data_IF_596519911230
#
_entry.id   IF_596519911230
#
_cell.length_a   1.000
_cell.length_b   1.000
_cell.length_c   1.000
_cell.angle_alpha   90.00
_cell.angle_beta   90.00
_cell.angle_gamma   90.00
#
_symmetry.space_group_name_H-M   'P 1'
#
loop_
_entity.id
_entity.type
_entity.pdbx_description
1 polymer ?
#
# COMPACT_ATOMS: atom_id res chain seq x y z
N UNK A 1 -26.62 7.83 -45.97
CA UNK A 1 -26.84 8.60 -45.00
C UNK A 1 -28.15 9.28 -44.44
N UNK A 2 -28.46 9.53 -43.28
CA UNK A 2 -29.47 10.66 -42.51
C UNK A 2 -28.50 12.30 -43.12
N UNK A 3 -27.43 12.43 -42.90
CA UNK A 3 -27.10 13.58 -43.07
C UNK A 3 -27.49 13.51 -44.74
N UNK A 4 -27.04 13.08 -45.80
CA UNK A 4 -26.97 13.01 -47.20
C UNK A 4 -28.81 13.24 -47.94
N UNK A 5 -29.87 12.71 -46.87
CA UNK A 5 -31.24 13.01 -47.18
C UNK A 5 -30.83 14.28 -46.69
N UNK A 6 -30.81 14.78 -45.61
CA UNK A 6 -30.67 15.80 -45.17
C UNK A 6 -30.01 17.44 -46.04
N UNK A 7 -28.75 17.23 -46.52
CA UNK A 7 -28.48 17.77 -48.02
C UNK A 7 -29.21 18.25 -49.04
N UNK A 8 -30.01 17.14 -49.35
CA UNK A 8 -30.76 16.58 -50.58
C UNK A 8 -31.81 17.15 -50.49
N UNK A 9 -32.77 17.16 -49.08
CA UNK A 9 -34.01 18.08 -48.91
C UNK A 9 -33.62 19.21 -48.59
N UNK A 10 -32.37 19.88 -47.89
CA UNK A 10 -32.05 21.21 -47.93
C UNK A 10 -32.12 22.19 -49.45
N UNK A 11 -31.25 21.17 -50.23
CA UNK A 11 -31.17 21.37 -51.46
C UNK A 11 -32.21 21.49 -52.49
N UNK A 12 -33.55 20.66 -52.74
CA UNK A 12 -34.48 20.73 -53.17
C UNK A 12 -35.34 21.76 -52.90
N UNK A 13 -35.22 22.24 -51.23
CA UNK A 13 -35.83 23.63 -50.96
C UNK A 13 -35.41 24.91 -51.62
N UNK A 14 -34.08 25.43 -51.44
CA UNK A 14 -33.49 25.94 -52.19
C UNK A 14 -33.54 26.33 -53.98
N UNK A 15 -33.71 24.84 -54.56
CA UNK A 15 -34.18 25.14 -55.74
C UNK A 15 -35.49 25.27 -55.94
N UNK A 16 -36.25 25.41 -55.20
CA UNK A 16 -37.81 25.22 -55.27
C UNK A 16 -37.98 26.91 -55.84
N UNK A 17 -38.72 27.34 -56.90
CA UNK A 17 -39.13 28.44 -57.39
C UNK A 17 -40.05 29.37 -56.53
N UNK A 18 -40.39 30.08 -55.65
CA UNK A 18 -41.27 30.61 -54.62
C UNK A 18 -41.89 31.80 -54.96
N UNK A 19 -42.89 31.20 -56.49
CA UNK A 19 -43.66 32.77 -57.58
C UNK A 19 -45.17 32.37 -56.57
N UNK A 20 -45.57 31.43 -56.05
CA UNK A 20 -46.81 31.28 -55.34
C UNK A 20 -46.81 31.53 -53.53
N UNK A 21 -47.34 32.18 -53.33
CA UNK A 21 -47.87 32.73 -51.60
C UNK A 21 -48.08 31.44 -50.97
N UNK A 22 -49.14 30.10 -51.52
CA UNK A 22 -49.05 29.42 -50.71
C UNK A 22 -48.17 28.00 -51.25
N UNK A 23 -46.94 28.45 -51.87
CA UNK A 23 -45.95 27.01 -52.20
C UNK A 23 -45.04 27.92 -50.72
N UNK A 24 -44.69 29.46 -50.55
CA UNK A 24 -44.19 29.66 -49.58
C UNK A 24 -44.83 29.19 -48.23
N UNK A 25 -45.86 29.28 -48.14
CA UNK A 25 -46.14 28.65 -46.80
C UNK A 25 -46.20 27.28 -46.34
N UNK A 26 -45.84 26.22 -47.31
CA UNK A 26 -45.91 24.82 -47.60
C UNK A 26 -44.34 24.69 -46.99
N UNK A 27 -43.64 25.63 -47.90
CA UNK A 27 -41.84 25.18 -48.02
C UNK A 27 -41.58 25.56 -46.61
N UNK A 28 -42.52 26.45 -46.23
CA UNK A 28 -41.79 26.85 -44.65
C UNK A 28 -42.07 25.86 -43.31
N UNK A 29 -43.58 25.50 -43.72
CA UNK A 29 -43.60 24.03 -42.88
C UNK A 29 -42.82 22.92 -42.88
N UNK A 30 -42.62 22.51 -43.99
CA UNK A 30 -41.65 21.17 -44.77
C UNK A 30 -40.30 21.40 -43.77
N UNK A 31 -39.61 23.27 -43.95
CA UNK A 31 -38.80 23.27 -43.65
C UNK A 31 -38.12 23.69 -42.27
N UNK A 32 -39.40 24.05 -41.27
CA UNK A 32 -39.74 24.07 -39.83
C UNK A 32 -39.50 22.26 -39.74
N UNK A 33 -40.02 21.46 -40.60
CA UNK A 33 -40.50 20.10 -39.74
C UNK A 33 -38.80 19.52 -40.16
N UNK A 34 -38.01 19.85 -40.99
CA UNK A 34 -36.75 19.32 -41.40
C UNK A 34 -35.85 19.98 -40.24
N UNK A 35 -36.42 21.28 -39.78
CA UNK A 35 -35.12 21.70 -38.74
C UNK A 35 -35.44 20.61 -37.50
N UNK A 36 -36.44 20.79 -37.29
CA UNK A 36 -37.09 19.80 -35.66
C UNK A 36 -36.39 18.33 -36.09
N UNK A 37 -36.32 17.62 -37.25
CA UNK A 37 -35.63 16.42 -37.60
C UNK A 37 -33.91 16.41 -37.31
N UNK A 38 -33.74 17.39 -38.13
CA UNK A 38 -32.17 17.46 -37.50
C UNK A 38 -31.56 18.04 -35.94
N UNK A 39 -32.22 18.33 -35.27
CA UNK A 39 -32.25 18.74 -34.25
C UNK A 39 -32.25 17.56 -33.37
N UNK A 40 -33.65 16.79 -33.23
CA UNK A 40 -34.05 15.78 -33.15
C UNK A 40 -32.51 14.63 -33.16
N UNK A 41 -31.93 14.82 -34.22
CA UNK A 41 -30.89 13.45 -34.66
C UNK A 41 -30.03 14.16 -34.04
N UNK A 42 -29.75 15.55 -34.11
CA UNK A 42 -28.09 15.86 -33.51
C UNK A 42 -28.52 15.19 -31.92
N UNK A 43 -29.44 15.49 -31.03
CA UNK A 43 -29.71 15.30 -29.65
C UNK A 43 -29.10 13.64 -29.68
N UNK A 44 -29.71 12.55 -30.50
CA UNK A 44 -29.97 11.30 -30.31
C UNK A 44 -28.16 10.81 -30.39
N UNK A 45 -26.83 11.78 -31.57
CA UNK A 45 -26.12 11.66 -31.29
C UNK A 45 -25.24 12.41 -30.42
N UNK A 46 -25.34 13.09 -29.84
CA UNK A 46 -24.90 13.71 -28.87
C UNK A 46 -24.96 12.57 -27.24
N UNK A 47 -26.57 12.59 -26.94
CA UNK A 47 -26.37 11.21 -26.19
C UNK A 47 -25.96 10.00 -26.66
N UNK A 48 -25.94 9.55 -27.92
CA UNK A 48 -24.81 8.24 -28.20
C UNK A 48 -23.46 8.63 -27.87
N UNK A 49 -23.03 9.36 -28.07
CA UNK A 49 -21.60 9.78 -27.68
C UNK A 49 -21.18 10.17 -26.21
N UNK A 50 -21.71 10.44 -25.38
CA UNK A 50 -21.87 10.43 -24.19
C UNK A 50 -21.69 9.71 -23.44
N UNK A 51 -22.89 9.05 -23.68
CA UNK A 51 -23.05 7.15 -23.44
C UNK A 51 -21.90 6.49 -23.56
N UNK A 52 -21.55 6.52 -25.25
CA UNK A 52 -20.12 5.78 -25.32
C UNK A 52 -18.68 6.42 -25.28
N UNK A 53 -18.73 7.48 -24.59
CA UNK A 53 -17.50 7.97 -24.20
C UNK A 53 -17.36 7.35 -22.50
N UNK A 54 -18.96 7.51 -21.64
CA UNK A 54 -18.64 6.75 -20.21
C UNK A 54 -18.12 5.45 -20.27
N UNK A 55 -18.92 4.26 -21.50
CA UNK A 55 -18.89 2.99 -21.68
C UNK A 55 -17.20 2.95 -22.12
N UNK A 56 -16.18 3.67 -22.98
CA UNK A 56 -14.93 3.71 -22.84
C UNK A 56 -14.30 4.02 -21.52
N UNK A 57 -14.66 4.67 -21.20
CA UNK A 57 -14.18 5.27 -20.02
C UNK A 57 -13.92 3.86 -18.91
N UNK A 58 -15.36 3.67 -18.80
CA UNK A 58 -15.84 2.41 -17.83
C UNK A 58 -14.75 1.17 -18.40
N UNK A 59 -14.73 0.67 -19.76
CA UNK A 59 -14.33 -0.08 -20.45
C UNK A 59 -12.58 -0.25 -20.15
N UNK A 60 -12.54 1.29 -20.54
CA UNK A 60 -10.52 1.10 -20.23
C UNK A 60 -10.56 1.05 -18.98
N UNK A 61 -11.06 1.63 -17.59
CA UNK A 61 -10.64 1.14 -16.40
C UNK A 61 -10.84 -0.19 -16.19
N UNK A 62 -11.85 -0.76 -16.23
CA UNK A 62 -11.81 -2.10 -16.14
C UNK A 62 -10.94 -2.70 -17.23
N UNK A 63 -10.44 -2.62 -18.22
CA UNK A 63 -9.18 -3.04 -18.86
C UNK A 63 -8.25 -2.89 -18.00
N UNK A 64 -7.66 -1.81 -17.49
CA UNK A 64 -6.45 -1.63 -16.47
C UNK A 64 -7.04 -2.63 -15.60
N UNK A 65 -8.20 -2.16 -14.58
CA UNK A 65 -8.00 -3.54 -13.38
C UNK A 65 -7.77 -4.64 -13.98
N UNK A 66 -8.70 -5.51 -15.40
CA UNK A 66 -8.40 -6.70 -15.32
C UNK A 66 -6.64 -6.91 -15.67
N UNK A 67 -6.12 -6.00 -16.51
CA UNK A 67 -4.62 -6.06 -16.49
C UNK A 67 -3.83 -6.08 -15.33
N UNK A 68 -4.02 -5.92 -14.12
CA UNK A 68 -3.26 -5.14 -12.64
C UNK A 68 -3.98 -6.89 -11.96
N UNK A 69 -5.34 -7.11 -12.42
CA UNK A 69 -5.98 -8.34 -11.48
C UNK A 69 -5.54 -9.66 -11.52
N UNK A 70 -4.69 -10.46 -12.54
CA UNK A 70 -4.16 -10.98 -12.70
C UNK A 70 -2.77 -11.47 -11.96
N UNK A 71 -2.18 -10.05 -12.30
CA UNK A 71 -0.61 -9.95 -12.03
C UNK A 71 -0.26 -10.06 -10.43
N UNK A 72 -1.05 -9.56 -9.30
CA UNK A 72 -1.48 -9.29 -7.75
C UNK A 72 -1.05 -11.00 -7.20
N UNK A 73 -2.19 -11.89 -7.66
CA UNK A 73 -1.90 -13.42 -7.28
C UNK A 73 -0.82 -14.06 -7.95
N UNK A 74 -0.78 -13.87 -8.76
CA UNK A 74 0.55 -14.24 -9.58
C UNK A 74 1.45 -14.06 -9.36
N UNK A 75 2.30 -12.74 -9.07
CA UNK A 75 3.47 -12.63 -8.13
C UNK A 75 3.74 -12.91 -7.10
N UNK A 76 2.39 -12.96 -6.01
CA UNK A 76 2.52 -13.65 -5.13
C UNK A 76 2.75 -15.35 -4.96
N UNK A 77 2.52 -15.74 -6.28
CA UNK A 77 2.47 -17.18 -6.49
C UNK A 77 3.57 -17.58 -7.10
N UNK A 78 4.48 -16.57 -8.09
CA UNK A 78 5.79 -16.57 -8.64
C UNK A 78 6.38 -16.35 -7.60
N UNK A 79 6.54 -15.34 -6.49
CA UNK A 79 7.27 -14.90 -5.55
C UNK A 79 7.23 -16.16 -4.67
N UNK A 80 6.06 -16.66 -4.46
CA UNK A 80 6.15 -18.30 -3.33
C UNK A 80 7.31 -19.93 -3.94
N UNK A 81 6.73 -19.21 -5.42
CA UNK A 81 7.11 -20.75 -5.97
C UNK A 81 8.87 -20.66 -6.76
N UNK A 82 8.73 -19.25 -6.77
CA UNK A 82 10.39 -19.00 -7.81
C UNK A 82 11.48 -18.86 -6.81
N UNK A 83 10.57 -18.25 -5.67
CA UNK A 83 11.60 -17.64 -4.25
C UNK A 83 12.17 -16.35 -4.47
N UNK A 84 11.24 -15.60 -4.86
CA UNK A 84 11.29 -13.72 -5.44
C UNK A 84 11.52 -13.66 -3.87
N UNK A 85 12.34 -12.81 -3.14
CA UNK A 85 12.78 -12.59 -1.90
C UNK A 85 11.76 -11.25 -1.53
N UNK A 86 11.32 -10.62 -2.60
CA UNK A 86 10.42 -9.67 -2.57
C UNK A 86 8.93 -9.52 -1.98
N UNK A 87 8.64 -10.87 -2.56
CA UNK A 87 7.17 -11.26 -2.45
C UNK A 87 7.34 -12.06 -1.49
N UNK A 88 8.24 -12.30 -1.32
CA UNK A 88 8.07 -13.35 0.48
C UNK A 88 8.63 -12.62 1.65
N UNK A 89 9.31 -11.31 1.54
CA UNK A 89 9.34 -10.61 2.91
C UNK A 89 8.06 -9.81 3.39
N UNK A 90 6.86 -10.35 2.64
CA UNK A 90 5.32 -9.51 3.33
C UNK A 90 4.71 -11.00 4.16
N UNK A 91 5.16 -12.25 4.14
CA UNK A 91 5.24 -13.59 4.65
C UNK A 91 6.29 -13.48 6.16
N UNK A 92 7.23 -13.08 6.05
CA UNK A 92 7.98 -12.63 7.36
C UNK A 92 7.01 -11.04 8.41
N UNK A 93 6.86 -10.39 7.84
CA UNK A 93 5.92 -9.37 8.54
C UNK A 93 4.72 -9.84 8.48
N UNK A 94 4.26 -10.72 7.78
CA UNK A 94 2.45 -11.40 8.38
C UNK A 94 2.88 -11.92 9.57
N UNK A 95 3.74 -12.87 9.61
CA UNK A 95 3.51 -13.79 10.69
C UNK A 95 4.54 -13.46 12.22
N UNK A 96 5.00 -12.25 11.76
CA UNK A 96 5.92 -11.89 13.27
C UNK A 96 5.93 -10.36 13.09
N UNK A 97 5.60 -10.02 12.26
CA UNK A 97 5.31 -8.19 11.99
C UNK A 97 4.74 -7.67 13.87
N UNK A 98 3.66 -8.26 13.52
CA UNK A 98 2.72 -7.34 14.81
C UNK A 98 3.69 -8.19 16.30
N UNK A 99 3.75 -8.99 16.41
CA UNK A 99 4.08 -9.79 17.73
C UNK A 99 6.05 -9.42 17.80
N UNK A 100 6.42 -9.19 16.84
CA UNK A 100 8.36 -8.73 17.27
C UNK A 100 8.01 -6.82 17.72
N UNK A 101 7.02 -6.10 17.25
CA UNK A 101 6.88 -4.89 17.63
C UNK A 101 6.08 -4.54 18.52
N UNK A 102 5.38 -6.20 19.18
CA UNK A 102 4.82 -6.30 20.65
C UNK A 102 6.20 -6.24 21.44
N UNK A 103 6.76 -7.33 21.17
CA UNK A 103 8.26 -7.75 21.99
C UNK A 103 9.14 -6.90 22.67
N UNK A 104 8.92 -5.90 21.55
CA UNK A 104 10.17 -4.63 21.18
C UNK A 104 9.41 -3.59 22.26
N UNK A 105 7.70 -3.39 22.07
CA UNK A 105 7.57 -2.50 22.99
C UNK A 105 7.65 -3.17 24.52
N UNK A 106 7.96 -4.65 25.54
CA UNK A 106 8.06 -5.06 26.93
C UNK A 106 9.64 -4.58 26.77
N UNK A 107 10.51 -4.91 25.78
CA UNK A 107 11.63 -3.74 26.06
C UNK A 107 11.85 -2.86 26.12
N UNK A 108 11.31 -2.08 25.79
CA UNK A 108 11.26 -0.80 25.69
C UNK A 108 10.42 -0.39 27.48
N UNK A 109 9.76 -0.85 27.96
CA UNK A 109 8.48 -0.70 29.04
C UNK A 109 9.64 -0.52 30.32
N UNK A 110 10.93 -0.95 29.90
CA UNK A 110 11.74 -1.03 31.28
C UNK A 110 12.34 0.50 31.41
N UNK A 111 12.68 0.89 29.71
CA UNK A 111 13.16 2.17 29.85
C UNK A 111 12.55 3.16 30.22
N UNK A 112 11.07 2.65 30.41
CA UNK A 112 9.77 3.74 30.86
C UNK A 112 9.60 3.95 32.51
N UNK A 113 10.11 2.97 32.87
CA UNK A 113 10.59 2.53 34.49
C UNK A 113 11.57 3.44 35.06
N UNK A 114 12.83 3.43 34.06
CA UNK A 114 14.04 4.15 34.37
C UNK A 114 14.47 5.48 34.15
N UNK A 115 13.54 5.71 32.86
CA UNK A 115 14.21 7.08 32.88
C UNK A 115 13.09 8.11 33.50
N UNK A 116 12.11 8.13 34.35
CA UNK A 116 11.54 9.09 35.31
C UNK A 116 12.39 9.12 36.58
N UNK A 117 13.07 7.71 36.75
CA UNK A 117 13.76 7.60 38.19
C UNK A 117 15.40 8.36 37.98
N UNK A 118 15.69 8.18 36.59
CA UNK A 118 17.10 9.01 35.95
C UNK A 118 16.75 10.24 36.08
N UNK A 119 15.79 11.21 35.90
CA UNK A 119 15.36 12.27 35.32
C UNK A 119 14.93 12.85 36.86
N UNK A 120 15.09 11.96 37.99
CA UNK A 120 14.74 12.48 39.38
C UNK A 120 13.20 12.81 39.39
N UNK A 121 12.22 11.56 39.55
CA UNK A 121 10.85 11.18 39.51
C UNK A 121 10.06 11.96 38.93
N UNK A 122 8.89 11.69 38.43
CA UNK A 122 7.40 12.22 37.85
C UNK A 122 6.99 13.08 39.13
N UNK A 123 6.55 14.04 38.97
CA UNK A 123 5.67 14.91 40.20
C UNK A 123 4.79 13.89 40.69
N UNK A 124 4.88 14.32 42.22
CA UNK A 124 3.32 13.52 43.00
C UNK A 124 2.27 13.88 42.58
N UNK A 125 1.48 13.83 42.45
CA UNK A 125 -0.20 14.74 42.27
C UNK A 125 -0.37 14.97 43.54
N UNK A 126 -0.48 16.30 43.36
CA UNK A 126 -0.19 17.16 44.55
C UNK A 126 -0.52 16.93 45.72
N UNK A 127 0.36 17.97 47.22
CA UNK A 127 0.41 17.85 48.01
C UNK A 127 1.35 17.37 49.09
N UNK A 128 2.49 17.02 48.04
CA UNK A 128 4.32 16.71 48.50
C UNK A 128 4.72 18.28 47.96
N UNK A 129 5.34 19.51 48.44
CA UNK A 129 6.52 19.95 47.77
C UNK A 129 7.77 19.49 47.24
N UNK A 130 8.20 18.68 46.18
CA UNK A 130 8.99 18.37 45.25
C UNK A 130 9.83 18.49 45.96
N UNK A 131 11.00 18.23 47.28
CA UNK A 131 11.96 18.41 47.88
C UNK A 131 12.84 18.64 46.42
N UNK A 132 14.24 19.44 46.26
CA UNK A 132 15.26 19.25 45.59
C UNK A 132 15.80 18.11 45.21
N UNK A 133 15.58 17.33 44.35
CA UNK A 133 16.81 16.04 44.18
C UNK A 133 17.71 16.00 45.07
N UNK A 134 17.95 15.06 45.75
CA UNK A 134 19.15 14.75 46.17
C UNK A 134 20.35 14.80 45.26
N UNK A 135 21.21 15.39 45.42
CA UNK A 135 22.47 15.33 44.60
C UNK A 135 23.67 14.46 45.43
N UNK A 136 23.36 13.15 44.63
CA UNK A 136 24.69 12.24 45.22
C UNK A 136 25.04 11.49 44.22
N UNK A 137 26.25 10.99 44.63
CA UNK A 137 27.10 10.39 44.20
C UNK A 137 27.07 8.98 44.80
N UNK A 138 27.21 7.88 43.87
CA UNK A 138 27.14 6.62 44.47
C UNK A 138 28.69 5.87 43.72
N UNK A 139 29.31 5.89 43.82
CA UNK A 139 31.10 5.47 43.28
C UNK A 139 30.83 3.87 42.90
N UNK A 140 30.42 3.25 43.66
CA UNK A 140 30.16 1.80 43.35
C UNK A 140 28.74 1.21 44.25
N UNK A 141 28.31 0.45 43.73
CA UNK A 141 26.77 -0.28 44.10
C UNK A 141 27.12 -2.18 43.30
N UNK A 142 27.15 -3.07 44.15
CA UNK A 142 27.22 -4.10 43.78
C UNK A 142 26.36 -4.61 43.92
N UNK A 143 25.31 -5.50 43.01
CA UNK A 143 24.22 -6.55 43.44
C UNK A 143 24.57 -7.70 43.24
N UNK A 144 23.43 -8.59 44.15
CA UNK A 144 23.42 -10.28 44.32
C UNK A 144 22.03 -10.63 44.65
N UNK A 145 21.63 -10.95 44.03
CA UNK A 145 20.55 -11.20 44.09
C UNK A 145 20.16 -12.79 43.78
N UNK A 146 19.70 -14.04 44.68
CA UNK A 146 19.02 -14.84 44.03
C UNK A 146 17.08 -15.18 43.64
N UNK A 147 17.01 -15.37 42.64
CA UNK A 147 16.01 -15.28 41.90
C UNK A 147 15.03 -16.68 41.40
N UNK A 148 14.78 -17.72 42.21
CA UNK A 148 14.60 -19.27 41.67
C UNK A 148 15.86 -19.55 41.80
N UNK A 149 15.84 -20.20 40.67
CA UNK A 149 17.38 -20.76 40.78
C UNK A 149 17.90 -19.95 39.58
N UNK A 150 17.97 -18.85 39.39
CA UNK A 150 19.07 -17.59 38.89
C UNK A 150 19.89 -16.37 39.62
N UNK A 151 20.97 -16.84 39.50
CA UNK A 151 21.77 -15.99 40.18
C UNK A 151 21.45 -14.59 39.14
N UNK A 152 21.42 -13.61 39.71
CA UNK A 152 21.52 -12.53 39.19
C UNK A 152 22.65 -11.44 39.95
N UNK A 153 23.54 -10.98 39.11
CA UNK A 153 24.54 -9.98 39.64
C UNK A 153 24.74 -8.66 38.95
N UNK A 154 25.27 -7.91 39.93
CA UNK A 154 25.76 -6.25 39.18
C UNK A 154 26.73 -5.54 39.83
N UNK A 155 27.45 -5.22 38.96
CA UNK A 155 28.06 -3.82 39.49
C UNK A 155 28.08 -2.61 38.67
N UNK A 156 28.04 -1.78 39.31
CA UNK A 156 27.76 -0.24 39.12
C UNK A 156 28.09 0.91 39.53
N UNK A 157 29.02 1.16 38.55
CA UNK A 157 29.70 2.77 39.04
C UNK A 157 29.67 4.05 38.85
N UNK A 158 30.03 5.20 39.52
CA UNK A 158 29.35 6.43 39.67
C UNK A 158 27.78 6.78 39.22
N UNK A 159 26.73 5.97 40.36
CA UNK A 159 25.75 6.32 40.07
C UNK A 159 25.48 7.97 40.17
N UNK A 160 24.78 8.92 39.31
CA UNK A 160 24.68 10.03 39.80
C UNK A 160 23.48 10.64 39.05
N UNK A 161 22.51 11.56 39.11
CA UNK A 161 21.79 12.45 38.26
C UNK A 161 23.31 14.06 38.18
N UNK A 162 23.96 14.05 38.42
CA UNK A 162 25.02 15.03 37.98
C UNK A 162 25.55 15.02 37.31
N UNK A 163 25.63 14.08 36.18
CA UNK A 163 26.88 13.35 35.14
C UNK A 163 27.53 14.99 34.86
N UNK A 164 26.86 16.16 34.54
CA UNK A 164 27.81 17.02 33.86
C UNK A 164 28.69 17.78 34.84
N UNK A 165 28.53 17.60 36.10
CA UNK A 165 28.86 18.38 37.56
C UNK A 165 30.26 17.00 37.53
N UNK A 166 30.23 15.49 37.22
CA UNK A 166 30.87 14.68 37.59
C UNK A 166 31.80 14.27 36.80
N UNK A 167 31.79 14.56 35.34
CA UNK A 167 32.32 14.64 34.58
C UNK A 167 32.92 13.41 34.04
N UNK A 168 31.87 12.16 34.22
CA UNK A 168 32.35 10.75 34.11
C UNK A 168 30.61 10.13 33.84
N UNK A 169 30.54 9.39 33.26
CA UNK A 169 29.42 8.29 32.27
C UNK A 169 29.37 7.43 34.17
N UNK A 170 28.15 7.16 34.86
CA UNK A 170 27.75 5.55 34.70
C UNK A 170 28.07 4.77 34.53
N UNK A 171 28.66 3.66 34.65
CA UNK A 171 28.54 2.40 34.33
C UNK A 171 28.35 1.28 34.98
N UNK A 172 27.85 -0.04 34.25
CA UNK A 172 26.88 -1.25 35.03
C UNK A 172 27.60 -2.20 33.59
N UNK A 173 27.59 -3.27 34.91
CA UNK A 173 27.75 -4.78 34.09
C UNK A 173 26.87 -5.71 35.01
N UNK A 174 25.80 -6.21 34.11
CA UNK A 174 24.97 -6.82 34.70
C UNK A 174 24.79 -8.71 33.96
N UNK A 175 24.75 -9.48 34.72
CA UNK A 175 24.72 -10.98 34.62
C UNK A 175 23.84 -11.54 35.46
N UNK A 176 23.65 -12.58 34.27
CA UNK A 176 22.70 -13.76 35.20
C UNK A 176 22.67 -14.76 34.70
N UNK A 177 22.80 -15.93 35.34
CA UNK A 177 22.86 -17.19 34.99
C UNK A 177 22.22 -18.33 35.90
N UNK A 178 21.40 -19.27 35.14
CA UNK A 178 20.59 -20.30 35.80
C UNK A 178 21.05 -21.61 36.19
N UNK A 179 21.14 -22.60 36.42
CA UNK A 179 21.55 -23.64 36.67
C UNK A 179 21.28 -24.41 34.59
N UNK A 180 22.80 -24.90 34.30
CA UNK A 180 22.92 -25.02 33.11
C UNK A 180 23.78 -24.40 32.39
N UNK A 181 22.90 -23.94 31.05
CA UNK A 181 23.37 -23.20 29.68
C UNK A 181 22.97 -21.88 29.00
N UNK A 182 22.32 -21.41 30.38
CA UNK A 182 21.26 -19.94 30.34
C UNK A 182 22.26 -18.74 31.05
N UNK A 183 22.35 -17.88 29.85
CA UNK A 183 23.48 -17.18 30.48
C UNK A 183 22.63 -15.79 29.80
N UNK A 184 22.66 -14.62 30.46
CA UNK A 184 22.64 -13.02 30.25
C UNK A 184 23.35 -12.38 30.90
N UNK A 185 24.31 -11.68 30.02
CA UNK A 185 25.65 -10.56 30.49
C UNK A 185 24.92 -9.37 29.78
N UNK A 186 24.78 -8.09 30.22
CA UNK A 186 24.86 -7.05 29.49
C UNK A 186 25.60 -5.90 30.49
N UNK A 187 26.49 -4.82 29.33
CA UNK A 187 27.32 -4.38 30.09
C UNK A 187 27.31 -2.35 29.44
N UNK A 188 27.20 -1.70 30.05
CA UNK A 188 26.69 -0.08 29.39
C UNK A 188 27.42 0.93 30.28
N UNK A 189 27.18 2.30 29.93
CA UNK A 189 27.38 3.60 30.18
C UNK A 189 26.62 4.31 29.44
N UNK A 190 26.16 5.14 30.77
CA UNK A 190 24.99 6.46 30.28
C UNK A 190 25.51 7.92 31.20
N UNK A 191 25.49 9.17 30.60
CA UNK A 191 25.47 10.31 30.88
C UNK A 191 24.18 10.98 30.33
N UNK A 192 24.49 12.05 31.31
CA UNK A 192 22.80 13.24 31.24
C UNK A 192 23.26 14.09 31.37
N UNK A 193 22.84 15.03 30.83
CA UNK A 193 23.29 16.58 30.77
C UNK A 193 21.85 17.71 30.27
N UNK A 194 22.30 18.60 30.04
CA UNK A 194 21.09 19.73 29.54
C UNK A 194 21.03 19.38 27.66
N UNK A 195 21.44 18.40 27.14
CA UNK A 195 20.93 17.78 25.53
C UNK A 195 20.41 16.79 25.57
N UNK A 196 20.88 16.12 26.31
CA UNK A 196 20.05 15.09 26.66
C UNK A 196 20.48 13.81 27.36
N UNK A 197 20.31 12.10 27.40
CA UNK A 197 20.82 11.03 27.37
C UNK A 197 21.90 10.61 26.29
N UNK A 198 23.05 10.17 26.84
CA UNK A 198 23.99 9.61 26.01
C UNK A 198 24.07 8.20 26.63
N UNK A 199 23.91 7.09 25.60
CA UNK A 199 23.94 6.11 26.36
C UNK A 199 24.55 4.86 25.28
N UNK A 200 25.34 4.03 25.84
CA UNK A 200 25.85 2.34 25.14
C UNK A 200 25.31 1.55 25.76
N UNK A 201 25.07 0.92 25.32
CA UNK A 201 24.73 -0.94 25.58
C UNK A 201 25.38 -2.08 25.06
N UNK A 202 25.54 -2.90 25.79
CA UNK A 202 25.50 -4.50 24.87
C UNK A 202 24.69 -5.42 25.43
N UNK A 203 24.38 -6.47 25.06
CA UNK A 203 23.63 -7.98 25.67
C UNK A 203 24.20 -8.88 24.75
N UNK A 204 23.90 -10.20 25.60
CA UNK A 204 24.03 -11.42 25.16
C UNK A 204 23.01 -12.31 25.94
N UNK A 205 22.78 -13.06 25.23
CA UNK A 205 21.69 -14.60 25.56
C UNK A 205 21.96 -15.35 25.64
N UNK A 206 22.51 -16.51 25.82
CA UNK A 206 22.87 -17.35 25.83
C UNK A 206 22.12 -18.45 25.92
N UNK A 207 21.39 -19.88 25.57
CA UNK A 207 20.80 -20.74 26.19
C UNK A 207 19.42 -20.73 26.50
N UNK A 208 18.71 -19.95 26.30
CA UNK A 208 17.97 -19.66 26.77
C UNK A 208 16.46 -20.43 26.05
N UNK A 209 16.04 -21.42 27.01
CA UNK A 209 14.72 -22.17 26.21
C UNK A 209 13.49 -21.50 26.25
N UNK A 210 12.86 -21.08 24.88
CA UNK A 210 11.56 -20.67 24.84
C UNK A 210 11.10 -22.31 24.49
N UNK A 211 9.58 -21.79 25.54
CA UNK A 211 8.65 -22.90 25.80
C UNK A 211 7.24 -22.16 25.23
N UNK A 212 6.59 -22.49 23.82
CA UNK A 212 5.13 -22.30 23.90
C UNK A 212 4.83 -20.81 23.73
N UNK A 213 5.46 -20.15 22.83
CA UNK A 213 5.66 -18.49 22.05
C UNK A 213 4.96 -18.47 21.14
N UNK A 214 3.46 -17.90 21.15
CA UNK A 214 2.76 -17.51 20.22
C UNK A 214 3.35 -16.61 19.55
N UNK A 215 3.15 -16.80 18.25
CA UNK A 215 3.93 -15.66 16.99
C UNK A 215 3.15 -14.99 16.28
N UNK A 216 1.85 -15.49 15.70
CA UNK A 216 1.12 -14.83 14.79
C UNK A 216 -1.18 -14.92 15.69
N UNK A 217 -1.07 -13.28 15.40
CA UNK A 217 -2.67 -13.57 15.84
C UNK A 217 -3.57 -13.15 14.58
N UNK A 218 -3.05 -13.73 13.27
CA UNK A 218 -3.75 -14.30 12.03
C UNK A 218 -4.30 -14.96 12.39
N UNK A 219 -5.98 -14.73 11.82
CA UNK A 219 -7.03 -15.78 11.44
C UNK A 219 -6.84 -16.64 10.97
N UNK A 220 -5.98 -17.01 9.50
CA UNK A 220 -5.75 -17.04 8.38
C UNK A 220 -4.53 -18.58 8.69
N UNK A 221 -3.65 -18.12 9.95
CA UNK A 221 -2.58 -18.29 9.74
C UNK A 221 -1.80 -18.78 11.24
N UNK A 222 -2.13 -19.65 12.24
CA UNK A 222 -1.92 -19.54 13.60
C UNK A 222 -0.79 -20.08 13.59
N UNK A 223 0.14 -19.40 14.35
CA UNK A 223 1.90 -19.63 14.15
C UNK A 223 2.47 -19.53 15.36
N UNK A 224 2.86 -20.47 16.02
CA UNK A 224 4.13 -20.66 17.48
C UNK A 224 5.06 -21.81 17.56
N UNK A 225 6.00 -21.32 18.66
CA UNK A 225 7.01 -21.90 18.89
C UNK A 225 6.58 -22.41 19.96
N UNK A 226 7.04 -23.92 19.36
CA UNK A 226 6.64 -25.01 20.88
C UNK A 226 7.80 -25.18 21.71
N UNK A 227 8.70 -25.31 20.96
CA UNK A 227 10.08 -25.19 21.54
C UNK A 227 11.56 -24.17 20.61
N UNK A 228 12.40 -23.76 21.37
CA UNK A 228 13.52 -23.16 20.96
C UNK A 228 14.60 -22.91 21.97
N UNK A 229 15.99 -23.31 21.16
CA UNK A 229 17.16 -22.47 21.86
C UNK A 229 17.63 -21.02 21.53
N UNK A 230 17.18 -20.16 22.22
CA UNK A 230 17.40 -19.09 21.93
C UNK A 230 18.80 -18.76 21.96
N UNK A 231 19.07 -18.05 21.62
CA UNK A 231 20.48 -17.06 21.49
C UNK A 231 20.69 -15.92 21.09
N UNK A 232 21.20 -15.13 21.39
CA UNK A 232 20.85 -13.04 21.21
C UNK A 232 21.89 -12.51 21.38
N UNK A 233 21.94 -11.70 20.96
CA UNK A 233 23.29 -10.34 20.72
C UNK A 233 22.59 -8.96 20.31
N UNK A 234 22.92 -7.67 20.70
CA UNK A 234 23.22 -6.57 20.15
C UNK A 234 23.74 -5.75 20.65
N UNK A 235 23.58 -4.76 20.02
CA UNK A 235 23.93 -3.19 20.88
C UNK A 235 23.16 -2.10 20.64
N UNK A 236 23.04 -1.12 21.38
CA UNK A 236 22.16 0.35 21.67
C UNK A 236 23.33 1.47 21.46
N UNK A 237 23.16 2.16 21.12
CA UNK A 237 23.88 3.50 21.04
C UNK A 237 22.27 4.61 21.20
N UNK A 238 22.56 5.26 22.21
CA UNK A 238 21.54 7.16 22.33
C UNK A 238 22.60 7.91 22.22
N UNK A 239 22.63 9.13 21.15
CA UNK A 239 22.78 9.95 21.28
C UNK A 239 22.29 11.21 21.20
N UNK A 240 22.16 12.46 22.07
CA UNK A 240 21.27 13.10 22.13
C UNK A 240 20.02 12.88 22.21
N UNK A 241 19.29 11.54 22.99
CA UNK A 241 18.40 10.66 22.89
C UNK A 241 17.66 10.13 21.66
N UNK A 242 18.59 10.17 20.28
CA UNK A 242 18.27 9.55 19.21
C UNK A 242 19.11 7.91 19.54
N UNK A 243 17.95 7.11 18.96
CA UNK A 243 18.67 5.92 18.86
C UNK A 243 19.03 5.41 17.84
N UNK A 244 20.10 4.57 18.40
CA UNK A 244 20.88 3.60 17.30
C UNK A 244 21.28 2.19 17.52
N UNK A 245 20.71 1.11 16.87
CA UNK A 245 20.68 -0.32 17.47
C UNK A 245 20.33 -1.13 16.60
N UNK A 246 21.16 -2.45 16.97
CA UNK A 246 21.23 -3.43 16.12
C UNK A 246 20.97 -4.94 17.10
N UNK A 247 20.67 -6.21 16.50
CA UNK A 247 20.87 -7.35 17.15
C UNK A 247 20.34 -8.54 16.38
N UNK A 248 21.15 -9.64 16.66
CA UNK A 248 20.70 -10.59 16.28
C UNK A 248 19.91 -11.72 17.22
N UNK A 249 19.16 -12.65 16.60
CA UNK A 249 18.32 -13.89 17.40
C UNK A 249 18.45 -14.73 16.40
N UNK A 250 19.11 -16.00 17.13
CA UNK A 250 19.41 -16.87 16.76
C UNK A 250 18.81 -18.20 17.58
N UNK A 251 17.31 -18.74 16.60
CA UNK A 251 16.83 -19.95 17.45
C UNK A 251 17.72 -21.44 16.68
N UNK A 252 17.30 -21.76 17.89
CA UNK A 252 18.14 -23.41 16.99
C UNK A 252 17.44 -24.46 17.31
N UNK A 253 17.19 -25.51 17.33
CA UNK A 253 16.20 -26.86 17.73
C UNK A 253 15.18 -25.73 17.76
N UNK A 254 14.58 -25.70 17.20
CA UNK A 254 13.21 -24.91 16.66
C UNK A 254 12.09 -26.43 16.34
N UNK A 255 11.06 -26.37 17.27
CA UNK A 255 9.88 -26.74 16.90
C UNK A 255 9.14 -25.64 16.97
N UNK A 256 7.79 -25.68 15.65
CA UNK A 256 6.95 -24.60 15.24
C UNK A 256 5.50 -25.82 15.39
N UNK A 257 4.72 -25.25 15.75
CA UNK A 257 3.14 -25.57 15.29
C UNK A 257 2.49 -24.35 14.61
N UNK A 258 2.30 -25.05 13.41
CA UNK A 258 1.35 -23.72 12.59
C UNK A 258 0.66 -24.63 11.75
N UNK A 259 -0.86 -23.84 11.97
CA UNK A 259 -1.77 -24.43 10.92
C UNK A 259 -2.68 -23.28 9.98
N UNK A 260 -3.42 -23.71 8.99
CA UNK A 260 -3.87 -22.82 8.02
C UNK A 260 -4.94 -22.86 7.94
N UNK A 261 -6.21 -21.49 7.67
CA UNK A 261 -7.50 -22.40 7.46
C UNK A 261 -7.91 -22.46 5.83
N UNK A 262 -6.71 -22.48 5.01
CA UNK A 262 -6.81 -22.58 3.67
C UNK A 262 -5.85 -23.62 2.82
N UNK A 263 -5.61 -23.58 1.28
CA UNK A 263 -4.52 -24.94 0.77
C UNK A 263 -3.31 -23.46 0.69
N UNK A 264 -3.49 -22.56 0.52
CA UNK A 264 -2.17 -21.76 0.82
C UNK A 264 -1.94 -21.34 2.05
N UNK A 265 -2.15 -21.33 3.47
CA UNK A 265 -2.17 -20.90 4.38
C UNK A 265 -1.24 -22.37 5.25
N UNK A 266 -2.36 -23.53 4.79
CA UNK A 266 -1.93 -25.16 5.37
C UNK A 266 -0.67 -25.38 4.62
N UNK A 267 -0.29 -24.83 3.15
CA UNK A 267 0.89 -25.24 3.07
C UNK A 267 2.15 -24.51 3.59
N UNK A 268 2.05 -23.04 3.78
CA UNK A 268 3.11 -22.41 4.54
C UNK A 268 2.76 -22.71 6.00
N UNK A 269 2.25 -23.39 6.77
CA UNK A 269 1.72 -23.74 7.88
C UNK A 269 2.84 -24.73 7.64
N UNK A 270 2.85 -25.81 6.82
CA UNK A 270 3.48 -27.09 6.78
C UNK A 270 4.99 -26.70 6.81
N UNK A 271 5.37 -26.17 5.59
CA UNK A 271 6.78 -25.52 6.07
C UNK A 271 7.05 -24.66 7.28
N UNK A 272 6.40 -23.93 7.83
CA UNK A 272 6.72 -23.54 9.13
C UNK A 272 6.91 -24.76 10.16
N UNK A 273 6.30 -25.82 10.29
CA UNK A 273 6.51 -27.10 10.99
C UNK A 273 7.54 -27.69 10.92
N UNK A 274 8.56 -27.62 9.83
CA UNK A 274 9.90 -28.43 8.90
C UNK A 274 10.36 -27.40 9.69
N UNK A 275 10.65 -26.47 10.15
CA UNK A 275 11.46 -25.24 10.33
C UNK A 275 12.41 -25.68 11.77
N UNK A 276 13.52 -25.89 11.85
CA UNK A 276 14.41 -26.62 12.75
C UNK A 276 15.48 -25.46 13.39
N UNK A 277 15.32 -24.27 12.61
CA UNK A 277 16.18 -23.11 12.91
C UNK A 277 16.11 -21.88 12.37
N UNK A 278 15.68 -20.42 13.07
CA UNK A 278 15.61 -19.12 12.28
C UNK A 278 16.32 -18.61 12.70
N UNK A 279 16.52 -17.27 11.79
CA UNK A 279 18.05 -16.62 12.27
C UNK A 279 17.01 -14.94 11.71
N UNK A 280 17.32 -14.04 12.85
CA UNK A 280 16.33 -13.15 12.76
C UNK A 280 17.70 -11.87 13.25
N UNK A 281 17.77 -10.39 12.43
CA UNK A 281 17.96 -9.48 12.65
C UNK A 281 17.00 -8.44 13.18
N UNK A 282 17.26 -7.25 13.98
CA UNK A 282 16.24 -6.36 14.54
C UNK A 282 17.51 -4.79 14.57
N UNK A 283 16.72 -4.19 14.53
CA UNK A 283 17.25 -2.86 13.67
C UNK A 283 16.42 -1.84 15.00
N UNK A 284 16.79 -1.09 15.72
CA UNK A 284 16.27 0.19 16.08
C UNK A 284 16.68 1.69 15.56
N UNK A 285 15.90 2.62 15.65
CA UNK A 285 16.38 3.91 15.67
C UNK A 285 15.19 5.18 16.05
N UNK A 286 15.59 6.59 15.27
CA UNK A 286 14.38 6.93 16.24
C UNK A 286 14.49 7.80 17.49
N UNK A 287 13.82 8.27 18.16
CA UNK A 287 14.37 8.41 19.32
C UNK A 287 13.41 8.24 20.29
N UNK A 288 13.71 7.90 21.79
CA UNK A 288 13.41 7.83 22.92
C UNK A 288 11.78 8.01 23.02
N UNK A 289 11.19 8.66 22.25
CA UNK A 289 10.03 9.43 22.82
C UNK A 289 9.17 7.99 21.18
N UNK A 290 9.43 7.72 20.24
CA UNK A 290 9.14 7.35 18.53
C UNK A 290 10.24 6.50 18.02
N UNK A 291 10.42 5.39 19.07
CA UNK A 291 11.27 4.78 18.25
C UNK A 291 10.86 3.91 17.08
N UNK A 292 11.83 3.77 15.84
CA UNK A 292 11.31 3.01 14.55
C UNK A 292 12.10 1.64 14.83
N UNK A 293 11.28 0.57 14.48
CA UNK A 293 11.46 -1.08 14.71
C UNK A 293 11.63 -1.83 12.95
N UNK A 294 12.80 -2.15 12.40
CA UNK A 294 13.30 -2.75 12.03
C UNK A 294 13.51 -4.06 12.10
N UNK A 295 12.58 -5.32 11.38
CA UNK A 295 12.72 -6.84 11.78
C UNK A 295 12.82 -7.32 10.28
N UNK A 296 13.92 -8.02 10.47
CA UNK A 296 14.19 -9.21 9.04
C UNK A 296 14.65 -10.87 9.62
N UNK A 297 14.11 -11.25 8.56
CA UNK A 297 14.51 -12.54 9.00
C UNK A 297 14.87 -13.72 8.11
N UNK A 298 15.57 -14.60 7.82
CA UNK A 298 15.72 -15.87 6.74
C UNK A 298 14.75 -16.61 6.89
N UNK A 299 13.39 -16.71 7.23
CA UNK A 299 12.55 -17.54 6.77
C UNK A 299 12.19 -17.37 5.61
N UNK A 300 12.47 -16.17 4.65
CA UNK A 300 11.78 -16.13 3.68
C UNK A 300 12.59 -17.06 2.73
N UNK A 301 13.52 -17.00 2.80
CA UNK A 301 14.74 -17.60 2.02
C UNK A 301 14.74 -19.12 2.56
N UNK A 302 14.27 -19.76 3.87
CA UNK A 302 14.18 -21.49 3.89
C UNK A 302 12.79 -21.31 3.48
N UNK A 303 11.94 -20.89 3.51
CA UNK A 303 10.23 -21.35 3.02
C UNK A 303 10.43 -21.16 0.97
N UNK A 304 10.98 -20.27 0.35
CA UNK A 304 11.19 -20.76 -1.15
C UNK A 304 12.15 -21.56 -1.05
N UNK A 305 13.19 -22.03 -0.76
CA UNK A 305 14.33 -23.01 -0.85
C UNK A 305 13.46 -24.83 -0.37
N UNK A 306 12.33 -24.76 0.70
CA UNK A 306 11.67 -25.99 0.77
C UNK A 306 10.64 -25.92 -0.30
N UNK A 307 9.74 -24.88 -0.83
CA UNK A 307 8.80 -24.72 -1.90
C UNK A 307 9.39 -25.58 -3.21
N UNK A 308 10.74 -25.28 -3.39
CA UNK A 308 11.85 -25.26 -4.82
C UNK A 308 11.84 -26.88 -4.22
N UNK A 309 11.94 -27.46 -3.56
CA UNK A 309 12.82 -28.61 -3.06
C UNK A 309 11.36 -29.88 -3.18
N UNK A 310 10.03 -28.79 -3.01
CA UNK A 310 8.59 -30.10 -2.99
C UNK A 310 8.68 -30.09 -4.58
N UNK A 311 8.84 -29.01 -5.19
CA UNK A 311 8.45 -29.33 -6.67
C UNK A 311 9.24 -30.74 -7.73
N UNK A 312 8.61 -31.68 -8.24
CA UNK A 312 9.52 -32.43 -8.68
C UNK A 312 9.36 -31.52 -10.41
N UNK A 313 10.42 -32.45 -10.94
CA UNK A 313 10.30 -31.80 -12.44
C UNK A 313 8.88 -31.56 -12.95
N UNK A 314 8.15 -32.72 -12.97
CA UNK A 314 6.79 -32.92 -13.83
C UNK A 314 5.68 -31.81 -13.57
N UNK A 315 6.55 -31.18 -12.16
CA UNK A 315 5.39 -29.82 -11.65
C UNK A 315 5.79 -28.22 -11.83
N UNK A 316 7.25 -28.40 -11.80
CA UNK A 316 7.67 -27.50 -13.04
C UNK A 316 7.10 -26.70 -14.31
N UNK A 317 7.16 -28.35 -15.00
CA UNK A 317 6.72 -28.28 -16.47
C UNK A 317 4.97 -27.61 -16.52
N UNK A 318 4.30 -28.39 -15.49
CA UNK A 318 3.14 -27.33 -15.45
C UNK A 318 2.70 -26.39 -14.75
N UNK A 319 3.78 -25.55 -14.17
CA UNK A 319 3.95 -24.34 -13.72
C UNK A 319 3.93 -23.34 -15.00
N UNK A 320 5.09 -24.32 -15.75
CA UNK A 320 5.84 -23.58 -16.90
C UNK A 320 4.42 -23.23 -17.72
N UNK A 321 3.58 -24.51 -18.06
CA UNK A 321 2.63 -24.82 -18.94
C UNK A 321 1.21 -23.89 -18.67
N UNK A 322 0.97 -24.06 -17.30
CA UNK A 322 0.10 -22.87 -16.53
C UNK A 322 0.41 -21.32 -17.07
N UNK A 323 2.05 -20.91 -16.80
CA UNK A 323 2.30 -19.86 -17.28
C UNK A 323 1.82 -19.16 -18.45
N UNK A 324 1.81 -20.56 -19.49
CA UNK A 324 2.12 -19.77 -20.97
C UNK A 324 0.50 -19.93 -21.04
N UNK A 325 -0.42 -20.87 -20.55
CA UNK A 325 -1.94 -20.60 -20.60
C UNK A 325 -2.41 -19.45 -20.02
N UNK A 326 -2.09 -19.00 -18.96
CA UNK A 326 -2.46 -17.56 -18.65
C UNK A 326 -1.91 -16.24 -19.62
N UNK A 327 -0.44 -16.25 -19.59
CA UNK A 327 0.12 -15.74 -20.44
C UNK A 327 -1.03 -15.33 -22.53
N UNK A 328 -1.36 -16.58 -22.29
CA UNK A 328 -2.49 -16.72 -23.53
C UNK A 328 -3.82 -16.33 -23.61
N UNK A 329 -4.07 -16.34 -21.99
CA UNK A 329 -5.75 -16.15 -21.66
C UNK A 329 -6.06 -14.36 -21.53
N UNK A 330 -4.52 -13.99 -20.85
CA UNK A 330 -4.39 -12.55 -20.97
C UNK A 330 -4.13 -11.96 -22.59
N UNK A 331 -4.03 -12.89 -23.48
CA UNK A 331 -3.48 -12.45 -24.91
C UNK A 331 -4.70 -12.75 -25.81
N UNK A 332 -6.05 -13.46 -25.11
CA UNK A 332 -6.88 -13.40 -26.00
C UNK A 332 -7.79 -13.32 -26.21
N UNK A 333 -8.00 -12.69 -24.72
CA UNK A 333 -9.12 -11.55 -24.13
C UNK A 333 -8.57 -10.31 -24.18
N UNK A 334 -7.02 -10.03 -24.29
CA UNK A 334 -6.94 -8.07 -24.66
C UNK A 334 -7.07 -7.81 -26.41
N UNK A 335 -6.88 -8.96 -27.16
CA UNK A 335 -7.31 -8.56 -28.79
C UNK A 335 -8.43 -8.14 -28.62
N UNK A 336 -9.73 -9.21 -28.76
CA UNK A 336 -11.19 -8.87 -28.96
C UNK A 336 -11.65 -7.49 -28.29
N UNK A 337 -11.40 -7.48 -26.76
CA UNK A 337 -11.67 -6.20 -25.96
C UNK A 337 -11.17 -4.34 -26.72
N UNK A 338 -9.60 -4.88 -26.56
CA UNK A 338 -9.11 -4.01 -27.79
C UNK A 338 -9.35 -3.52 -28.55
N UNK A 339 -10.16 -4.28 -30.28
CA UNK A 339 -10.17 -3.99 -31.05
C UNK A 339 -12.22 -3.49 -30.87
N UNK A 340 -12.81 -3.73 -29.80
CA UNK A 340 -13.77 -3.17 -29.46
C UNK A 340 -13.89 -1.73 -29.10
N UNK A 341 -12.75 -1.37 -28.67
CA UNK A 341 -12.57 -0.48 -27.71
C UNK A 341 -11.85 0.86 -29.06
N UNK A 342 -11.18 0.60 -29.84
CA UNK A 342 -10.84 0.78 -31.37
C UNK A 342 -11.94 0.82 -32.29
N UNK A 343 -13.03 0.65 -32.30
CA UNK A 343 -14.24 0.30 -32.81
C UNK A 343 -15.15 1.28 -32.16
N UNK A 344 -15.36 1.62 -30.77
CA UNK A 344 -15.92 2.47 -30.17
C UNK A 344 -15.60 3.87 -30.53
N UNK A 345 -13.77 4.20 -30.64
CA UNK A 345 -12.97 5.46 -30.97
C UNK A 345 -13.33 5.78 -32.56
N UNK A 346 -13.80 4.73 -32.80
CA UNK A 346 -14.01 4.69 -34.85
C UNK A 346 -15.61 5.79 -35.04
N UNK A 347 -16.04 4.42 -34.46
CA UNK A 347 -17.67 5.29 -34.26
C UNK A 347 -18.16 6.45 -33.30
N UNK A 348 -17.19 6.89 -32.60
CA UNK A 348 -17.12 8.20 -31.56
C UNK A 348 -16.51 9.78 -32.67
N UNK A 349 -15.50 9.49 -33.08
CA UNK A 349 -14.98 9.76 -34.46
C UNK A 349 -15.99 9.97 -35.69
N UNK A 350 -16.25 9.46 -36.02
CA UNK A 350 -17.23 9.24 -37.02
C UNK A 350 -18.53 10.33 -36.80
N UNK A 351 -19.70 9.90 -35.68
CA UNK A 351 -20.49 11.10 -34.91
C UNK A 351 -19.90 11.98 -34.57
N UNK A 352 -19.05 12.83 -34.31
CA UNK A 352 -18.20 13.87 -34.55
C UNK A 352 -18.11 14.51 -35.57
N UNK A 353 -17.83 13.88 -36.41
CA UNK A 353 -18.02 14.74 -37.62
C UNK A 353 -19.49 14.74 -38.35
N UNK A 354 -20.42 13.90 -38.02
CA UNK A 354 -21.37 14.06 -38.58
C UNK A 354 -22.21 15.12 -37.62
N UNK A 355 -21.99 15.20 -36.08
CA UNK A 355 -22.64 16.10 -35.28
C UNK A 355 -22.45 17.35 -35.67
N UNK A 356 -20.99 17.80 -36.27
CA UNK A 356 -20.42 18.68 -36.80
C UNK A 356 -21.30 19.29 -37.96
N UNK A 357 -21.40 18.63 -39.15
CA UNK A 357 -21.94 18.94 -40.47
C UNK A 357 -23.30 19.00 -40.39
N UNK A 358 -24.07 18.15 -39.09
CA UNK A 358 -25.53 18.90 -38.73
C UNK A 358 -25.69 19.79 -38.16
N UNK A 359 -24.52 20.47 -37.20
CA UNK A 359 -24.26 21.85 -36.98
C UNK A 359 -24.23 22.96 -37.49
N UNK A 360 -23.38 22.61 -38.81
CA UNK A 360 -23.03 23.44 -39.94
C UNK A 360 -24.13 23.83 -41.07
N UNK A 361 -24.88 22.19 -41.57
CA UNK A 361 -26.43 22.57 -42.04
C UNK A 361 -27.72 23.53 -40.90
N UNK A 362 -27.76 22.85 -40.11
CA UNK A 362 -28.27 24.04 -39.12
C UNK A 362 -28.23 25.12 -38.96
N UNK A 363 -26.67 26.12 -39.32
CA UNK A 363 -26.17 27.11 -38.68
C UNK A 363 -26.62 27.61 -40.68
N UNK A 364 -26.09 27.33 -41.48
CA UNK A 364 -26.12 27.36 -43.29
C UNK A 364 -27.33 28.03 -43.59
N UNK A 365 -28.26 26.45 -42.65
CA UNK A 365 -29.99 27.12 -43.47
C UNK A 365 -30.68 27.94 -42.31
N UNK A 366 -29.88 28.46 -41.10
CA UNK A 366 -30.43 29.78 -40.54
C UNK A 366 -29.72 30.50 -41.59
N UNK A 367 -29.30 31.08 -42.15
CA UNK A 367 -28.30 31.86 -42.76
C UNK A 367 -29.18 32.68 -44.25
N UNK A 368 -29.79 31.34 -44.91
CA UNK A 368 -29.51 31.82 -46.28
C UNK A 368 -31.22 31.35 -46.77
N UNK A 369 -31.94 30.54 -46.19
CA UNK A 369 -33.52 29.94 -46.61
C UNK A 369 -34.43 31.36 -46.36
N UNK A 370 -34.54 31.49 -44.99
CA UNK A 370 -35.91 32.68 -44.82
C UNK A 370 -35.51 34.18 -44.70
N UNK A 371 -34.09 34.57 -44.73
CA UNK A 371 -33.73 36.00 -44.87
C UNK A 371 -33.38 36.40 -46.09
N UNK A 372 -33.21 36.01 -47.35
CA UNK A 372 -33.17 36.33 -48.72
C UNK A 372 -34.77 35.78 -49.25
N UNK A 373 -35.57 35.32 -48.46
CA UNK A 373 -36.48 35.13 -49.22
C UNK A 373 -37.74 36.66 -48.20
N UNK A 374 -37.32 36.73 -46.98
CA UNK A 374 -38.55 37.64 -46.10
C UNK A 374 -37.94 39.35 -47.22
N UNK A 375 -36.29 39.32 -46.97
CA UNK A 375 -36.32 40.71 -47.61
C UNK A 375 -36.95 41.09 -49.49
N UNK A 376 -36.55 39.76 -49.90
CA UNK A 376 -37.57 39.32 -51.33
C UNK A 376 -39.03 40.09 -51.46
N UNK A 377 -39.62 39.16 -50.25
CA UNK A 377 -41.10 39.69 -50.38
C UNK A 377 -40.99 40.91 -50.05
N UNK A 378 -40.37 41.55 -48.94
CA UNK A 378 -40.64 42.61 -47.83
C UNK A 378 -40.29 43.90 -49.38
N UNK A 379 -39.28 43.79 -49.96
CA UNK A 379 -38.83 44.56 -51.09
C UNK A 379 -39.98 44.72 -52.09
N UNK A 380 -40.76 43.08 -52.75
CA UNK A 380 -41.98 43.21 -53.29
C UNK A 380 -43.41 43.87 -52.78
N UNK A 381 -43.68 43.71 -51.09
CA UNK A 381 -44.79 44.47 -50.94
C UNK A 381 -44.45 46.15 -50.95
N UNK A 382 -42.95 46.38 -50.41
CA UNK A 382 -42.92 47.90 -50.71
C UNK A 382 -43.08 48.37 -52.16
N UNK A 383 -42.47 47.41 -53.07
CA UNK A 383 -42.63 47.88 -54.41
C UNK A 383 -44.06 48.46 -54.45
N UNK A 384 -44.92 47.49 -54.22
CA UNK A 384 -46.17 47.52 -54.30
C UNK A 384 -47.20 48.20 -53.96
N UNK A 385 -46.12 48.87 -52.62
CA UNK A 385 -46.77 50.00 -52.32
C UNK A 385 -46.75 51.22 -52.60
N UNK A 386 -45.47 51.80 -52.89
CA UNK A 386 -44.98 52.81 -53.31
C UNK A 386 -45.56 53.07 -54.92
N UNK A 387 -45.87 52.03 -55.92
CA UNK A 387 -46.53 52.14 -57.05
C UNK A 387 -47.67 52.36 -57.38
N UNK A 388 -48.21 53.38 -56.21
CA UNK A 388 -49.79 53.83 -56.12
C UNK A 388 -49.78 55.16 -55.88
#
# INVERSE_FOLDING_TARGET
>A
SRLEFYKAEIQKLRDTDFKNPAEVVKAKAAFDELKQQIRTDKEKITTFREKASEARTAMSGALKTLKAAPEQDYELLKGVYAGDQAALSQLTEAVFGDKAAQYNRYLFSAFDLLVPLLKGGAAPTADEQPGTPLQVLVRQANLSVNWQDTLLTGDWKNITNQHSVFGHPTTFILNAAAEGAQKFATQGQFFMDSDGLDASQTWQIAGLLLDSVSLSDNPRLDASIKQALLAASGSLEITDNMLDGSGTVDLTKLTMAATGSDNLTNAIASLLDSLQQLDMTMNISGTLSAPNFGFSSDLDRQLANAALSSLSASQQDKLNELNSKLQGMVGSQDDNLASELGNISTWMSATQRDEAALQELLQATFKNAVEKQKDKLLNKLFDKLDGR
#
